data_IF_340184026557
#
_entry.id   IF_340184026557
#
_cell.length_a   1.000
_cell.length_b   1.000
_cell.length_c   1.000
_cell.angle_alpha   90.00
_cell.angle_beta   90.00
_cell.angle_gamma   90.00
#
_symmetry.space_group_name_H-M   'P 1'
#
loop_
_entity.id
_entity.type
_entity.pdbx_description
1 polymer ?
#
# COMPACT_ATOMS: atom_id res chain seq x y z
N UNK A 1 7.15 -15.21 16.17
CA UNK A 1 6.17 -15.27 15.27
C UNK A 1 6.49 -14.87 14.41
N UNK A 2 6.45 -15.21 12.53
CA UNK A 2 7.39 -14.84 11.78
C UNK A 2 5.89 -13.77 11.54
N UNK A 3 6.41 -12.17 10.70
CA UNK A 3 5.93 -11.05 9.97
C UNK A 3 4.79 -11.86 9.25
N UNK A 4 4.76 -13.12 8.49
CA UNK A 4 4.33 -13.64 7.36
C UNK A 4 3.13 -14.63 7.84
N UNK A 5 3.49 -15.38 8.58
CA UNK A 5 2.28 -16.02 9.70
C UNK A 5 0.95 -15.03 9.67
N UNK A 6 1.64 -13.86 10.44
CA UNK A 6 0.06 -12.56 10.87
C UNK A 6 -0.87 -12.34 10.02
N UNK A 7 -0.50 -12.39 8.55
CA UNK A 7 -0.96 -12.35 7.23
C UNK A 7 -2.07 -13.38 6.87
N UNK A 8 -1.81 -14.43 7.36
CA UNK A 8 -2.43 -16.11 7.24
C UNK A 8 -3.84 -15.78 7.41
N UNK A 9 -4.49 -14.66 8.33
CA UNK A 9 -6.24 -14.60 8.60
C UNK A 9 -6.59 -13.77 7.83
N UNK A 10 -5.70 -12.80 6.99
CA UNK A 10 -6.04 -11.92 6.03
C UNK A 10 -6.60 -12.37 4.95
N UNK A 11 -5.26 -13.59 4.39
CA UNK A 11 -5.02 -14.29 3.00
C UNK A 11 -6.32 -15.39 3.21
N UNK A 12 -6.79 -16.06 4.53
CA UNK A 12 -7.71 -16.91 4.52
C UNK A 12 -9.29 -15.82 4.07
N UNK A 13 -9.44 -15.10 4.70
CA UNK A 13 -10.30 -14.16 4.70
C UNK A 13 -10.60 -13.51 3.04
N UNK A 14 -9.20 -13.60 2.15
CA UNK A 14 -9.24 -12.99 1.26
C UNK A 14 -9.53 -14.21 0.28
N UNK A 15 -8.89 -15.59 0.29
CA UNK A 15 -9.06 -16.68 0.07
C UNK A 15 -10.60 -17.23 -0.18
N UNK A 16 -11.34 -17.42 0.86
CA UNK A 16 -13.08 -17.83 1.71
C UNK A 16 -13.90 -16.86 0.54
N UNK A 17 -13.34 -15.87 0.09
CA UNK A 17 -14.61 -15.03 -0.54
C UNK A 17 -14.87 -15.51 -1.78
N UNK A 18 -13.11 -15.87 -2.25
CA UNK A 18 -13.32 -16.56 -3.83
C UNK A 18 -14.41 -17.62 -3.70
N UNK A 19 -13.98 -18.53 -3.22
CA UNK A 19 -14.61 -19.85 -2.98
C UNK A 19 -16.34 -19.64 -2.77
N UNK A 20 -16.69 -18.67 -2.48
CA UNK A 20 -18.07 -18.48 -2.52
C UNK A 20 -18.44 -17.53 -3.62
N UNK A 21 -17.69 -17.33 -4.42
CA UNK A 21 -18.43 -16.86 -5.32
C UNK A 21 -18.01 -18.00 -6.95
N UNK A 22 -19.32 -18.36 -7.28
CA UNK A 22 -19.12 -19.35 -8.44
C UNK A 22 -18.65 -18.26 -9.58
N UNK A 23 -17.26 -18.83 -9.88
CA UNK A 23 -16.42 -18.12 -10.92
C UNK A 23 -17.00 -18.15 -12.50
N UNK A 24 -17.52 -19.63 -12.26
CA UNK A 24 -17.99 -20.27 -13.95
C UNK A 24 -19.63 -18.92 -14.00
N UNK A 25 -19.89 -18.40 -13.07
CA UNK A 25 -21.42 -17.44 -13.46
C UNK A 25 -20.97 -15.77 -13.65
N UNK A 26 -19.89 -16.12 -13.30
CA UNK A 26 -19.62 -14.15 -13.77
C UNK A 26 -19.05 -13.75 -15.31
N UNK A 27 -18.87 -12.93 -15.49
CA UNK A 27 -18.58 -12.17 -16.56
C UNK A 27 -17.32 -11.71 -16.52
N UNK A 28 -15.88 -11.54 -17.74
CA UNK A 28 -15.07 -10.84 -17.44
C UNK A 28 -15.20 -9.26 -16.40
N UNK A 29 -16.07 -9.09 -17.09
CA UNK A 29 -16.37 -8.15 -16.50
C UNK A 29 -17.09 -7.66 -14.95
N UNK A 30 -17.44 -8.48 -14.90
CA UNK A 30 -18.45 -9.05 -13.14
C UNK A 30 -17.17 -9.07 -12.48
N UNK A 31 -16.41 -10.04 -12.63
CA UNK A 31 -15.01 -10.20 -12.17
C UNK A 31 -14.42 -9.33 -11.62
N UNK A 32 -14.16 -8.13 -12.85
CA UNK A 32 -13.24 -7.12 -12.50
C UNK A 32 -14.00 -6.20 -11.85
N UNK A 33 -15.08 -6.03 -11.89
CA UNK A 33 -16.12 -4.78 -10.78
C UNK A 33 -16.07 -5.51 -9.22
N UNK A 34 -15.88 -7.09 -9.45
CA UNK A 34 -15.73 -7.58 -7.67
C UNK A 34 -14.57 -7.47 -6.72
N UNK A 35 -13.50 -7.49 -8.09
CA UNK A 35 -12.04 -7.35 -7.64
C UNK A 35 -11.91 -5.81 -7.15
N UNK A 36 -12.09 -4.92 -8.11
CA UNK A 36 -11.96 -3.24 -7.31
C UNK A 36 -12.51 -3.13 -6.29
N UNK A 37 -14.15 -3.38 -6.11
CA UNK A 37 -14.93 -2.89 -5.20
C UNK A 37 -14.85 -3.94 -4.01
N UNK A 38 -14.12 -5.53 -4.13
CA UNK A 38 -14.34 -6.24 -2.84
C UNK A 38 -13.18 -6.38 -2.59
N UNK A 39 -12.28 -7.07 -3.29
CA UNK A 39 -10.82 -7.37 -2.94
C UNK A 39 -9.68 -7.00 -2.81
N UNK A 40 -9.90 -5.49 -3.28
CA UNK A 40 -9.07 -4.65 -2.66
C UNK A 40 -9.38 -4.32 -1.33
N UNK A 41 -10.72 -4.01 -0.79
CA UNK A 41 -10.88 -3.33 0.66
C UNK A 41 -10.57 -4.56 1.66
N UNK A 42 -10.87 -5.64 1.27
CA UNK A 42 -10.80 -6.64 2.63
C UNK A 42 -9.28 -6.49 2.78
N UNK A 43 -7.96 -6.71 2.53
CA UNK A 43 -6.97 -6.43 3.05
C UNK A 43 -6.90 -4.74 3.68
N UNK A 44 -7.32 -3.38 3.37
CA UNK A 44 -7.13 -2.59 2.84
C UNK A 44 -7.00 -1.55 4.77
N UNK A 45 -7.41 -2.52 5.44
CA UNK A 45 -6.79 -1.62 6.57
C UNK A 45 -5.52 -2.12 7.31
N UNK A 46 -4.89 -3.40 7.09
CA UNK A 46 -3.91 -3.83 7.10
C UNK A 46 -2.98 -3.46 6.22
N UNK A 47 -3.27 -3.35 5.27
CA UNK A 47 -2.47 -2.39 3.91
C UNK A 47 -2.13 -0.78 4.32
N UNK A 48 -3.39 -0.44 5.38
CA UNK A 48 -2.29 1.12 5.89
C UNK A 48 -2.00 1.32 6.74
N UNK A 49 -1.66 0.19 7.59
CA UNK A 49 -1.30 0.24 9.47
C UNK A 49 0.41 -0.22 9.14
N UNK A 50 0.49 -1.40 8.41
CA UNK A 50 1.61 -2.13 8.23
C UNK A 50 2.57 -2.30 6.50
N UNK A 51 3.64 -2.51 6.69
CA UNK A 51 4.46 -2.86 5.77
C UNK A 51 4.58 -4.53 5.80
N UNK A 52 4.15 -4.46 4.45
CA UNK A 52 3.91 -5.92 4.04
C UNK A 52 5.02 -6.48 3.47
N UNK A 53 4.96 -7.64 4.17
CA UNK A 53 6.20 -8.74 3.18
C UNK A 53 6.41 -8.83 1.67
N UNK A 54 6.58 -9.07 0.91
CA UNK A 54 6.96 -9.45 -0.49
C UNK A 54 6.10 -10.44 -0.85
N UNK A 55 6.82 -11.55 -0.39
CA UNK A 55 6.02 -12.33 -0.01
C UNK A 55 4.30 -12.66 -0.34
N UNK A 56 4.23 -12.21 1.16
CA UNK A 56 2.54 -12.17 1.45
C UNK A 56 2.02 -10.92 0.14
N UNK A 57 2.74 -10.17 -0.12
CA UNK A 57 2.01 -9.07 -1.61
C UNK A 57 1.96 -9.81 -2.89
N UNK A 58 2.87 -10.48 -3.34
CA UNK A 58 2.99 -11.38 -4.20
C UNK A 58 1.62 -12.60 -4.28
N UNK A 59 1.44 -13.16 -3.12
CA UNK A 59 0.39 -14.29 -2.57
C UNK A 59 -0.55 -13.14 -2.77
N UNK A 60 -1.12 -12.46 -2.17
CA UNK A 60 -2.37 -11.85 -2.48
C UNK A 60 -2.74 -11.39 -3.77
N UNK A 61 -1.54 -10.81 -4.66
CA UNK A 61 -1.70 -10.85 -5.81
C UNK A 61 -2.59 -12.14 -6.95
N UNK A 62 -1.56 -13.12 -6.62
CA UNK A 62 -1.83 -14.21 -7.30
C UNK A 62 -3.02 -14.91 -7.09
N UNK A 63 -3.62 -14.95 -5.98
CA UNK A 63 -5.30 -14.91 -5.88
C UNK A 63 -6.09 -13.83 -6.35
N UNK A 64 -6.12 -13.07 -6.55
CA UNK A 64 -6.90 -12.06 -7.45
C UNK A 64 -6.78 -12.27 -9.04
N UNK A 65 -5.47 -12.38 -9.45
CA UNK A 65 -5.17 -12.83 -10.74
C UNK A 65 -5.85 -14.25 -10.56
N UNK A 66 -5.78 -15.34 -10.33
CA UNK A 66 -6.50 -16.38 -10.21
C UNK A 66 -8.13 -16.23 -10.66
N UNK A 67 -8.90 -15.07 -9.89
CA UNK A 67 -10.03 -14.80 -9.72
C UNK A 67 -10.28 -14.33 -10.98
N UNK A 68 -9.75 -13.41 -11.57
CA UNK A 68 -10.02 -12.60 -12.84
C UNK A 68 -9.91 -13.47 -13.82
N UNK A 69 -8.88 -14.44 -14.20
CA UNK A 69 -9.15 -15.12 -15.15
C UNK A 69 -10.13 -16.44 -14.96
N UNK A 70 -10.55 -16.63 -13.68
CA UNK A 70 -11.80 -17.87 -13.41
C UNK A 70 -10.92 -18.91 -13.15
N UNK A 71 -9.44 -19.12 -13.00
CA UNK A 71 -9.15 -20.70 -12.14
C UNK A 71 -9.82 -20.94 -11.39
N UNK A 72 -9.89 -22.28 -11.08
CA UNK A 72 -10.75 -22.66 -10.39
C UNK A 72 -10.35 -24.35 -9.94
N UNK A 73 -9.41 -24.29 -8.86
CA UNK A 73 -8.74 -25.75 -8.40
C UNK A 73 -7.46 -25.89 -9.15
N UNK A 74 -7.59 -26.70 -9.92
CA UNK A 74 -6.22 -27.31 -11.02
C UNK A 74 -6.26 -27.08 -12.46
N UNK A 75 -7.70 -26.02 -13.00
CA UNK A 75 -7.75 -25.99 -13.93
C UNK A 75 -6.70 -24.79 -14.63
N UNK A 76 -5.57 -25.10 -15.44
CA UNK A 76 -4.82 -24.17 -16.23
C UNK A 76 -5.93 -23.00 -17.03
N UNK A 77 -6.45 -22.30 -17.10
CA UNK A 77 -6.91 -21.67 -18.03
C UNK A 77 -5.73 -20.44 -18.59
N UNK A 78 -5.82 -19.80 -19.78
CA UNK A 78 -4.84 -19.17 -20.35
C UNK A 78 -5.40 -17.94 -20.33
N UNK A 79 -4.13 -17.18 -19.91
CA UNK A 79 -4.42 -15.47 -19.72
C UNK A 79 -4.29 -14.95 -20.72
N UNK A 80 -5.34 -14.26 -21.34
CA UNK A 80 -5.63 -13.78 -22.35
C UNK A 80 -4.64 -12.50 -22.57
N UNK A 81 -4.46 -11.94 -21.50
CA UNK A 81 -4.14 -10.43 -20.57
C UNK A 81 -3.01 -10.45 -19.74
N UNK A 82 -1.99 -10.21 -19.68
CA UNK A 82 -0.67 -9.92 -18.91
C UNK A 82 -1.50 -9.40 -17.56
N UNK A 83 -1.19 -9.89 -16.25
CA UNK A 83 -1.35 -9.51 -15.08
C UNK A 83 -1.12 -8.08 -14.80
N UNK A 84 0.01 -7.35 -15.57
CA UNK A 84 0.62 -6.11 -15.38
C UNK A 84 0.07 -5.28 -16.42
N UNK A 85 -0.85 -5.79 -17.38
CA UNK A 85 -1.54 -5.21 -18.14
C UNK A 85 -2.90 -4.74 -17.27
N UNK A 86 -3.88 -5.91 -16.95
CA UNK A 86 -5.00 -5.39 -15.82
C UNK A 86 -4.52 -4.18 -15.03
N UNK A 87 -3.05 -4.42 -14.32
CA UNK A 87 -2.84 -3.30 -13.00
C UNK A 87 -2.64 -2.01 -13.53
N UNK A 88 -2.61 -1.72 -15.02
CA UNK A 88 -1.74 -0.39 -15.93
C UNK A 88 -3.34 0.05 -15.61
N UNK A 89 -2.91 1.45 -15.66
CA UNK A 89 -4.54 2.49 -15.45
C UNK A 89 -5.23 2.18 -17.30
N UNK A 90 -6.44 2.80 -16.80
CA UNK A 90 -6.79 3.04 -17.77
C UNK A 90 -6.52 3.95 -18.54
N UNK A 91 -6.04 5.12 -18.64
CA UNK A 91 -4.73 6.26 -19.25
C UNK A 91 -3.84 5.67 -20.11
N UNK A 92 -3.65 4.51 -19.51
CA UNK A 92 -2.48 3.56 -20.19
C UNK A 92 -2.75 2.64 -21.12
N UNK A 93 -3.80 2.51 -21.55
CA UNK A 93 -4.47 1.17 -22.15
C UNK A 93 -4.57 -0.13 -21.38
N UNK A 94 -4.59 0.32 -19.88
CA UNK A 94 -4.96 -1.02 -18.96
C UNK A 94 -6.26 -1.07 -18.48
N UNK A 95 -6.40 -2.02 -17.47
CA UNK A 95 -7.88 -2.26 -16.71
C UNK A 95 -8.51 -1.14 -15.65
N UNK A 96 -6.63 -0.69 -15.24
CA UNK A 96 -7.05 0.15 -14.04
C UNK A 96 -7.74 -0.26 -12.31
N UNK A 97 -6.40 -1.76 -12.33
CA UNK A 97 -6.64 -2.38 -11.11
C UNK A 97 -5.31 -2.17 -10.31
N UNK A 98 -5.32 -1.58 -9.24
CA UNK A 98 -4.08 -0.85 -8.41
C UNK A 98 -3.54 -1.88 -7.84
N UNK A 99 -2.15 -2.21 -7.76
CA UNK A 99 -1.62 -3.19 -7.56
C UNK A 99 -1.53 -2.75 -6.04
N UNK A 100 -1.59 -4.16 -5.41
CA UNK A 100 -1.30 -4.16 -3.94
C UNK A 100 0.00 -3.40 -3.20
N UNK A 101 1.30 -4.31 -3.90
CA UNK A 101 2.08 -3.29 -3.13
C UNK A 101 2.45 -1.81 -3.48
N UNK A 102 1.81 -1.17 -4.78
CA UNK A 102 1.24 0.20 -4.67
C UNK A 102 0.98 1.16 -4.05
N UNK A 103 -0.75 0.07 -3.53
CA UNK A 103 -1.39 0.58 -1.90
C UNK A 103 -0.79 0.39 -0.89
N UNK A 104 -0.03 -0.39 -0.53
CA UNK A 104 0.72 -0.58 0.80
C UNK A 104 1.85 0.32 0.29
N UNK A 105 2.73 1.10 -0.23
CA UNK A 105 3.56 2.22 0.00
C UNK A 105 2.42 3.25 -0.22
N UNK A 106 1.75 3.58 -0.75
CA UNK A 106 0.61 5.03 -0.68
C UNK A 106 0.30 5.12 0.56
N UNK A 107 -0.30 4.02 0.85
CA UNK A 107 -1.35 4.32 2.35
C UNK A 107 -0.14 3.95 3.46
N UNK A 108 1.05 3.68 3.25
CA UNK A 108 2.01 4.13 4.28
C UNK A 108 2.46 5.50 3.99
N UNK A 109 2.71 6.03 2.61
CA UNK A 109 3.13 7.48 2.58
C UNK A 109 1.92 8.25 3.54
N UNK A 110 0.41 8.07 3.31
CA UNK A 110 -0.64 8.94 4.29
C UNK A 110 0.13 9.15 5.27
N UNK A 111 0.87 8.03 6.04
CA UNK A 111 1.11 8.53 7.91
C UNK A 111 2.31 9.39 7.34
N UNK A 112 2.84 9.60 6.75
CA UNK A 112 4.22 10.30 7.11
C UNK A 112 3.64 11.86 6.64
N UNK A 113 2.49 11.94 5.59
CA UNK A 113 1.54 13.10 5.31
C UNK A 113 0.74 13.66 6.29
N UNK A 114 0.00 12.87 7.26
CA UNK A 114 -0.34 13.03 8.40
C UNK A 114 0.58 13.39 9.57
N UNK A 115 1.88 12.94 9.73
CA UNK A 115 2.72 13.09 10.65
C UNK A 115 3.27 15.07 10.33
N UNK A 116 3.40 15.50 9.05
CA UNK A 116 3.47 16.32 8.63
C UNK A 116 2.94 17.57 9.10
N UNK A 117 1.64 17.05 8.47
CA UNK A 117 0.07 18.20 8.41
C UNK A 117 -0.38 17.88 10.15
N UNK A 118 -0.59 16.93 10.62
CA UNK A 118 -0.96 17.12 11.49
C UNK A 118 -0.02 16.98 13.38
N UNK A 119 0.69 18.19 13.40
CA UNK A 119 1.11 18.51 14.28
C UNK A 119 1.24 18.11 15.89
N UNK A 120 0.09 18.37 16.32
CA UNK A 120 -0.58 18.24 17.50
C UNK A 120 -1.35 17.32 18.38
N UNK A 121 -1.41 16.46 17.48
CA UNK A 121 -1.78 15.03 17.62
C UNK A 121 -0.65 13.55 18.25
N UNK A 122 -1.56 13.35 19.59
CA UNK A 122 -0.61 12.37 20.53
C UNK A 122 0.11 11.63 19.75
N UNK A 123 -0.32 11.05 19.03
CA UNK A 123 0.58 9.89 18.06
C UNK A 123 2.03 10.60 17.37
N UNK A 124 1.75 11.65 17.27
CA UNK A 124 2.78 12.87 16.41
C UNK A 124 3.76 12.95 17.47
N UNK A 125 2.92 13.58 18.98
CA UNK A 125 3.86 13.63 19.97
C UNK A 125 4.91 12.37 20.06
N UNK A 126 4.30 11.51 20.51
CA UNK A 126 5.27 10.23 20.97
C UNK A 126 6.21 10.00 19.82
N UNK A 127 5.69 9.98 18.54
CA UNK A 127 6.75 9.49 17.16
C UNK A 127 7.98 10.69 17.55
N UNK A 128 7.48 11.64 17.67
CA UNK A 128 8.88 13.07 18.28
C UNK A 128 9.64 12.62 19.11
N UNK A 129 9.04 12.01 20.13
CA UNK A 129 9.72 11.90 21.77
C UNK A 129 10.52 10.64 21.09
N UNK A 130 10.38 9.80 20.30
CA UNK A 130 11.13 8.74 20.28
C UNK A 130 12.00 8.80 18.80
N UNK A 131 11.55 9.46 18.02
CA UNK A 131 12.37 9.65 16.67
C UNK A 131 12.88 10.84 16.61
N UNK A 132 13.01 12.18 17.52
CA UNK A 132 13.06 13.09 17.14
C UNK A 132 11.81 14.12 16.60
N UNK A 133 12.51 15.10 16.08
CA UNK A 133 11.54 16.67 16.01
C UNK A 133 10.55 15.79 14.68
N UNK A 134 11.98 15.67 13.76
CA UNK A 134 11.66 15.46 12.02
C UNK A 134 10.95 13.57 12.09
N UNK A 135 10.61 12.85 13.07
CA UNK A 135 10.32 11.61 12.89
C UNK A 135 11.13 10.57 12.62
N UNK A 136 12.53 10.94 12.18
CA UNK A 136 13.33 9.94 11.52
C UNK A 136 13.44 10.30 9.98
N UNK A 137 13.02 11.10 9.49
CA UNK A 137 12.72 11.29 8.09
C UNK A 137 14.09 11.61 7.27
N UNK A 138 15.23 12.92 8.01
CA UNK A 138 16.05 12.80 7.53
C UNK A 138 17.36 12.33 8.15
N UNK A 139 17.49 10.77 8.61
CA UNK A 139 17.98 10.46 9.00
C UNK A 139 18.13 9.40 8.00
N UNK A 140 18.99 8.77 8.16
CA UNK A 140 19.52 6.78 7.29
C UNK A 140 20.12 6.24 8.67
N UNK A 141 20.06 6.93 9.28
CA UNK A 141 20.57 6.26 10.92
C UNK A 141 19.32 4.92 11.67
N UNK A 142 19.10 3.74 11.71
CA UNK A 142 18.18 2.70 12.14
C UNK A 142 18.33 2.66 13.24
N UNK A 143 17.30 3.32 14.24
CA UNK A 143 16.95 3.12 15.39
C UNK A 143 16.56 1.65 15.48
N UNK A 144 17.57 0.61 16.98
CA UNK A 144 18.00 -0.67 17.11
C UNK A 144 16.60 -1.26 17.08
N UNK A 145 15.53 -0.55 17.37
CA UNK A 145 14.27 -0.72 17.72
C UNK A 145 13.28 -1.33 16.36
N UNK A 146 13.27 -2.26 15.33
CA UNK A 146 12.12 -2.15 14.86
C UNK A 146 10.60 -1.87 15.13
N UNK A 147 10.40 -0.42 14.70
CA UNK A 147 8.99 -0.05 14.70
C UNK A 147 8.04 0.05 13.81
N UNK A 148 6.69 -0.15 13.67
CA UNK A 148 5.69 -0.33 12.53
C UNK A 148 6.13 1.33 11.79
N UNK A 149 6.29 2.67 12.31
CA UNK A 149 6.89 3.78 12.14
C UNK A 149 7.75 3.59 11.21
N UNK A 150 8.98 3.02 11.90
CA UNK A 150 10.56 2.80 11.44
C UNK A 150 10.59 2.19 9.34
N UNK A 151 9.25 1.14 9.71
CA UNK A 151 9.17 0.43 8.66
C UNK A 151 8.77 1.09 7.50
N UNK A 152 7.77 2.14 7.70
CA UNK A 152 7.10 2.92 7.04
C UNK A 152 8.43 4.36 6.50
N UNK A 153 9.35 4.49 6.91
CA UNK A 153 10.14 5.71 6.93
C UNK A 153 11.24 4.57 5.51
N UNK A 154 11.54 3.17 6.17
CA UNK A 154 12.53 2.20 5.35
C UNK A 154 11.84 1.90 3.84
N UNK A 155 10.56 2.15 3.56
CA UNK A 155 9.58 1.66 2.64
C UNK A 155 9.91 3.00 1.76
N UNK A 156 9.81 4.60 2.09
CA UNK A 156 9.85 5.51 1.66
C UNK A 156 11.54 5.76 1.12
N UNK A 157 12.05 5.57 1.89
CA UNK A 157 13.68 5.32 1.54
C UNK A 157 13.58 4.71 0.73
N UNK A 158 13.67 3.65 0.61
CA UNK A 158 13.60 2.76 -0.52
C UNK A 158 12.84 2.93 -1.70
N UNK A 159 12.07 3.74 -1.49
CA UNK A 159 11.19 4.43 -2.91
C UNK A 159 12.02 5.62 -3.63
N UNK A 160 12.87 6.34 -2.95
CA UNK A 160 13.83 7.09 -3.16
C UNK A 160 15.12 6.94 -3.56
N UNK A 161 15.55 5.85 -2.84
CA UNK A 161 16.97 4.62 -4.17
C UNK A 161 16.29 4.06 -5.20
N UNK A 162 15.19 4.34 -5.57
CA UNK A 162 14.50 3.94 -6.98
C UNK A 162 14.32 5.41 -7.77
N UNK A 163 14.79 6.50 -7.50
CA UNK A 163 13.97 7.62 -7.75
C UNK A 163 13.27 8.41 -8.19
N UNK A 164 12.01 7.48 -7.18
CA UNK A 164 10.65 8.18 -6.31
C UNK A 164 10.90 8.98 -5.00
N UNK A 165 11.12 10.09 -5.40
CA UNK A 165 11.19 10.99 -4.19
C UNK A 165 9.34 11.29 -4.08
N UNK A 166 9.04 10.89 -2.70
CA UNK A 166 7.39 11.22 -2.50
C UNK A 166 7.61 12.39 -1.76
N UNK A 167 8.69 12.66 -1.08
CA UNK A 167 8.88 14.09 -0.08
C UNK A 167 8.50 15.44 -1.61
N UNK A 168 9.22 15.33 -2.84
CA UNK A 168 9.18 16.63 -3.16
C UNK A 168 7.75 16.68 -4.12
N UNK A 169 6.78 15.81 -4.02
CA UNK A 169 5.17 15.74 -4.11
C UNK A 169 4.73 16.47 -2.56
N UNK A 170 5.19 17.07 -1.61
CA UNK A 170 4.38 17.63 -0.72
C UNK A 170 5.33 19.17 -0.23
N UNK A 171 4.01 20.01 -1.06
CA UNK A 171 3.98 21.07 -1.08
C UNK A 171 3.30 22.22 0.03
N UNK A 172 4.31 22.76 0.65
CA UNK A 172 3.38 23.66 1.81
C UNK A 172 2.35 24.57 1.15
N UNK A 173 1.53 24.80 1.47
CA UNK A 173 0.12 25.71 1.11
C UNK A 173 0.95 26.95 2.50
N UNK A 174 1.02 28.02 1.56
CA UNK A 174 1.33 29.32 2.62
C UNK A 174 -0.10 29.85 3.10
N UNK A 175 -0.65 29.89 3.82
CA UNK A 175 -1.66 30.43 4.67
C UNK A 175 -1.53 31.75 5.40
N UNK A 176 -1.70 31.96 6.64
CA UNK A 176 -1.59 33.42 7.37
C UNK A 176 -0.43 33.48 7.63
N UNK A 177 0.82 33.04 6.67
CA UNK A 177 2.58 33.39 7.04
C UNK A 177 3.28 32.98 8.50
N UNK A 178 2.28 32.90 9.20
CA UNK A 178 2.81 32.38 10.86
C UNK A 178 3.73 31.18 11.02
N UNK A 179 3.35 29.94 10.02
CA UNK A 179 4.37 29.06 9.86
C UNK A 179 5.32 28.71 8.77
N UNK A 180 5.41 29.92 8.10
CA UNK A 180 6.43 29.77 7.43
C UNK A 180 7.41 30.89 7.41
N UNK A 181 8.11 30.32 7.19
CA UNK A 181 9.87 30.72 7.24
C UNK A 181 10.52 31.03 5.83
N UNK A 182 10.32 32.47 5.30
CA UNK A 182 10.86 32.71 3.78
C UNK A 182 11.70 32.24 3.02
N UNK A 183 12.76 32.13 4.30
CA UNK A 183 14.20 32.01 4.04
C UNK A 183 14.58 30.10 4.08
N UNK A 184 14.28 29.80 4.69
CA UNK A 184 14.57 28.51 5.42
C UNK A 184 13.14 27.43 4.89
N UNK A 185 12.19 27.72 4.33
CA UNK A 185 11.36 27.02 3.51
C UNK A 185 11.01 26.66 2.18
N UNK A 186 12.73 26.96 1.27
CA UNK A 186 12.56 26.63 0.09
C UNK A 186 12.18 25.27 -0.87
#
# INVERSE_FOLDING_TARGET
MSRITSWDDVISKVSSRFSKWKLKLLSIGGRLSLLKSVLTLIPLYHLSIFKVPIGVLNQLESIRQNFFYGVDGSDRKLAWIGWNMVLTSKKNGGLGVSSFFAHNRALLFKWVWRFLTDGSSFWTRFIKAIFGNKGALDTHKLIRRRSPWQDVILAIHSLQSKGINLMDFIQKKVGNGENTSFWDDS
#
